data_IF_501882493668
#
_entry.id   IF_501882493668
#
_cell.length_a   1.000
_cell.length_b   1.000
_cell.length_c   1.000
_cell.angle_alpha   90.00
_cell.angle_beta   90.00
_cell.angle_gamma   90.00
#
_symmetry.space_group_name_H-M   'P 1'
#
loop_
_entity.id
_entity.type
_entity.pdbx_description
1 polymer ?
#
# COMPACT_ATOMS: atom_id res chain seq x y z
N UNK A 1 49.35 36.18 10.17
CA UNK A 1 47.60 36.76 9.81
C UNK A 1 47.23 35.68 9.65
N UNK A 2 46.31 34.89 10.50
CA UNK A 2 45.43 33.41 10.49
C UNK A 2 44.49 34.16 9.12
N UNK A 3 44.46 33.00 8.46
CA UNK A 3 43.48 33.24 6.69
C UNK A 3 42.10 32.51 7.75
N UNK A 4 41.26 33.31 8.71
CA UNK A 4 40.23 32.89 9.09
C UNK A 4 38.99 32.42 7.87
N UNK A 5 38.61 31.20 8.38
CA UNK A 5 37.85 30.28 7.19
C UNK A 5 36.81 31.00 7.38
N UNK A 6 36.29 32.06 5.91
CA UNK A 6 34.98 32.49 6.05
C UNK A 6 34.01 31.69 6.00
N UNK A 7 33.24 32.55 6.44
CA UNK A 7 31.94 31.47 6.41
C UNK A 7 31.31 30.83 5.37
N UNK A 8 31.72 31.83 3.80
CA UNK A 8 31.05 31.25 2.81
C UNK A 8 31.99 30.22 2.21
N UNK A 9 33.29 29.71 2.73
CA UNK A 9 33.71 28.80 2.05
C UNK A 9 33.22 27.15 2.52
N UNK A 10 32.65 27.26 3.65
CA UNK A 10 32.19 26.09 4.30
C UNK A 10 30.57 25.94 3.31
N UNK A 11 29.85 27.02 2.60
CA UNK A 11 28.96 26.98 1.77
C UNK A 11 28.84 26.36 0.57
N UNK A 12 30.22 26.63 -0.09
CA UNK A 12 30.36 26.04 -1.41
C UNK A 12 31.30 24.76 -1.86
N UNK A 13 30.78 24.15 -2.96
CA UNK A 13 31.81 22.86 -3.18
C UNK A 13 32.84 22.92 -2.51
N UNK A 14 33.43 21.62 -2.44
CA UNK A 14 34.76 21.62 -1.97
C UNK A 14 35.70 22.26 -3.55
N UNK A 15 36.69 22.36 -2.79
CA UNK A 15 37.69 23.25 -3.60
C UNK A 15 37.51 24.46 -4.54
N UNK A 16 36.42 24.87 -3.75
CA UNK A 16 36.17 26.43 -4.98
C UNK A 16 36.32 27.61 -3.90
N UNK A 17 36.99 28.22 -4.34
CA UNK A 17 36.92 29.83 -3.42
C UNK A 17 36.59 31.06 -3.37
N UNK A 18 34.96 31.22 -3.03
CA UNK A 18 34.63 32.63 -3.49
C UNK A 18 35.65 34.43 -3.49
N UNK A 19 35.20 34.43 -4.90
CA UNK A 19 35.90 35.47 -5.29
C UNK A 19 34.71 36.70 -5.00
N UNK A 20 33.94 37.09 -5.01
CA UNK A 20 32.43 38.14 -5.22
C UNK A 20 31.51 37.35 -4.59
N UNK A 21 30.37 37.90 -4.23
CA UNK A 21 28.51 37.63 -3.68
C UNK A 21 27.89 38.65 -3.86
N UNK A 22 27.02 38.40 -4.90
CA UNK A 22 26.20 39.49 -5.47
C UNK A 22 24.61 38.93 -5.31
N UNK A 23 24.01 39.75 -3.90
CA UNK A 23 22.43 39.88 -4.19
C UNK A 23 21.45 40.14 -4.86
N UNK A 24 20.54 40.02 -5.68
CA UNK A 24 19.69 40.90 -6.63
C UNK A 24 18.52 40.14 -6.34
N UNK A 25 17.71 40.94 -6.99
CA UNK A 25 15.85 40.32 -7.03
C UNK A 25 15.73 38.86 -7.80
N UNK A 26 16.78 38.30 -8.31
CA UNK A 26 16.55 36.91 -9.07
C UNK A 26 17.28 36.12 -8.09
N UNK A 27 18.41 36.40 -7.13
CA UNK A 27 18.76 34.97 -5.48
C UNK A 27 20.20 35.88 -5.77
N UNK A 28 20.69 34.42 -4.87
CA UNK A 28 22.50 34.85 -5.28
C UNK A 28 23.35 34.72 -5.84
N UNK A 29 24.17 35.26 -6.55
CA UNK A 29 25.33 34.61 -7.40
C UNK A 29 27.07 35.14 -7.00
N UNK A 30 26.76 34.07 -6.75
CA UNK A 30 28.18 33.92 -5.99
C UNK A 30 29.52 33.60 -7.25
N UNK A 31 30.39 34.24 -7.31
CA UNK A 31 31.96 34.11 -8.02
C UNK A 31 32.63 33.38 -7.57
N UNK A 32 33.53 32.15 -8.22
CA UNK A 32 34.13 31.38 -7.60
C UNK A 32 35.58 30.94 -8.34
N UNK A 33 36.55 30.83 -7.93
CA UNK A 33 37.71 30.44 -8.55
C UNK A 33 38.35 29.06 -7.67
N UNK A 34 39.20 28.16 -8.43
CA UNK A 34 39.23 26.83 -8.36
C UNK A 34 40.53 26.80 -7.69
N UNK A 35 40.74 26.65 -6.36
CA UNK A 35 41.98 26.89 -5.10
C UNK A 35 42.97 26.38 -5.56
N UNK A 36 42.93 24.58 -6.10
CA UNK A 36 44.27 24.21 -6.39
C UNK A 36 44.74 24.82 -7.88
N UNK A 37 46.43 24.64 -7.39
CA UNK A 37 47.10 25.49 -8.64
C UNK A 37 47.50 24.31 -9.77
N UNK A 38 46.70 23.42 -10.22
CA UNK A 38 47.28 22.72 -10.46
C UNK A 38 45.31 21.62 -11.52
N UNK A 39 46.23 20.80 -11.97
CA UNK A 39 44.74 19.90 -12.63
C UNK A 39 45.57 18.60 -13.31
N UNK A 40 44.47 17.61 -12.81
CA UNK A 40 45.18 16.71 -13.21
C UNK A 40 44.67 15.97 -14.38
N UNK A 41 44.83 15.47 -15.66
CA UNK A 41 44.25 15.23 -17.06
C UNK A 41 43.62 14.23 -17.28
N UNK A 42 42.32 14.59 -17.42
CA UNK A 42 41.34 13.30 -17.30
C UNK A 42 41.31 11.91 -17.98
N UNK A 43 42.55 11.54 -19.19
CA UNK A 43 42.79 10.99 -20.00
C UNK A 43 43.67 10.07 -19.44
N UNK A 44 45.08 10.56 -19.15
CA UNK A 44 46.67 10.02 -19.05
C UNK A 44 46.97 10.64 -17.16
N UNK A 45 46.26 10.99 -16.76
CA UNK A 45 46.35 11.49 -15.08
C UNK A 45 47.49 12.01 -14.74
N UNK A 46 48.35 12.54 -15.85
CA UNK A 46 49.47 13.51 -15.68
C UNK A 46 48.50 14.60 -15.06
N UNK A 47 49.71 15.11 -13.98
CA UNK A 47 49.44 16.64 -13.32
C UNK A 47 49.74 17.64 -14.49
N UNK A 48 49.00 18.81 -14.65
CA UNK A 48 49.95 19.98 -15.17
C UNK A 48 49.51 21.27 -14.62
N UNK A 49 50.37 22.22 -14.47
CA UNK A 49 50.06 23.75 -13.62
C UNK A 49 50.16 24.88 -15.30
N UNK A 50 50.44 23.85 -16.53
CA UNK A 50 50.33 24.85 -17.68
C UNK A 50 49.12 25.15 -17.89
N UNK A 51 48.77 26.58 -17.99
CA UNK A 51 47.03 26.98 -17.99
C UNK A 51 47.13 27.56 -19.52
N UNK A 52 46.05 27.26 -19.99
CA UNK A 52 46.06 27.60 -21.64
C UNK A 52 45.09 28.40 -21.79
N UNK A 53 44.10 28.78 -20.79
CA UNK A 53 43.01 29.65 -20.91
C UNK A 53 41.94 29.50 -20.15
N UNK A 54 40.94 30.13 -19.62
CA UNK A 54 39.92 30.73 -18.49
C UNK A 54 38.74 30.66 -19.23
N UNK A 55 37.38 30.02 -18.66
CA UNK A 55 36.08 30.62 -19.25
C UNK A 55 35.12 30.21 -17.89
N UNK A 56 34.34 30.67 -18.31
CA UNK A 56 33.30 31.02 -16.86
C UNK A 56 31.97 29.53 -17.56
N UNK A 57 31.72 28.75 -16.14
CA UNK A 57 30.89 28.20 -15.89
C UNK A 57 29.66 28.44 -15.04
N UNK A 58 28.39 28.87 -15.16
CA UNK A 58 27.25 29.51 -14.58
C UNK A 58 26.60 27.93 -14.34
N UNK A 59 26.57 27.41 -12.87
CA UNK A 59 25.41 26.12 -12.19
C UNK A 59 24.93 26.88 -11.14
N UNK A 60 23.80 26.34 -10.92
CA UNK A 60 22.54 26.31 -9.72
C UNK A 60 23.48 25.50 -9.06
N UNK A 61 23.29 25.85 -7.41
CA UNK A 61 23.47 25.09 -6.31
C UNK A 61 22.23 25.31 -5.13
N UNK A 62 22.48 24.30 -4.43
CA UNK A 62 21.46 24.09 -2.83
C UNK A 62 21.09 25.81 -2.56
N UNK A 63 20.04 26.37 -2.17
CA UNK A 63 19.87 27.43 -1.87
C UNK A 63 20.03 27.75 -0.19
N UNK A 64 20.16 29.63 -0.20
CA UNK A 64 21.00 29.84 1.01
C UNK A 64 19.90 30.57 1.69
N UNK A 65 18.93 30.06 2.89
CA UNK A 65 17.69 30.21 3.34
C UNK A 65 16.78 30.42 2.37
N UNK A 66 16.30 29.53 1.55
CA UNK A 66 15.21 29.37 0.44
C UNK A 66 15.63 30.70 -0.57
N UNK A 67 16.43 31.13 -0.43
CA UNK A 67 17.20 32.25 -1.83
C UNK A 67 18.31 31.41 -3.01
N UNK A 68 17.60 31.39 -3.84
CA UNK A 68 18.21 30.48 -5.06
C UNK A 68 20.08 30.74 -5.36
N UNK A 69 20.65 30.61 -5.25
CA UNK A 69 21.91 30.61 -5.96
C UNK A 69 22.76 29.97 -7.03
N UNK A 70 23.02 31.16 -7.95
CA UNK A 70 23.94 30.83 -8.67
C UNK A 70 25.39 31.03 -8.72
N UNK A 71 26.69 29.45 -9.05
CA UNK A 71 27.56 29.72 -8.95
C UNK A 71 27.97 30.12 -10.66
N UNK A 72 28.84 30.99 -10.74
CA UNK A 72 29.73 31.66 -11.55
C UNK A 72 30.89 31.14 -11.49
N UNK A 73 31.73 29.65 -12.09
CA UNK A 73 33.20 29.19 -11.91
C UNK A 73 33.52 29.59 -12.73
N UNK A 74 34.98 30.13 -12.35
CA UNK A 74 36.07 30.59 -13.19
C UNK A 74 36.91 29.70 -13.47
N UNK A 75 36.88 28.50 -14.41
CA UNK A 75 37.36 27.35 -14.76
C UNK A 75 38.13 27.44 -15.83
N UNK A 76 39.18 26.21 -15.53
CA UNK A 76 40.75 26.83 -16.53
C UNK A 76 40.32 25.49 -17.60
N UNK A 77 41.23 25.70 -19.06
CA UNK A 77 41.73 24.94 -19.64
C UNK A 77 43.40 24.80 -19.48
N UNK A 78 44.00 23.27 -19.45
CA UNK A 78 45.29 23.45 -19.37
C UNK A 78 46.33 22.71 -20.61
N UNK A 79 47.18 23.28 -20.55
CA UNK A 79 48.22 22.51 -21.42
C UNK A 79 48.36 20.77 -20.89
N UNK A 80 48.11 19.97 -21.45
CA UNK A 80 48.56 18.06 -21.19
C UNK A 80 49.77 17.96 -21.04
N UNK A 81 50.84 17.20 -20.26
CA UNK A 81 51.77 16.91 -20.19
C UNK A 81 52.36 16.39 -20.90
N UNK A 82 51.46 14.81 -21.37
CA UNK A 82 51.87 14.01 -22.53
C UNK A 82 52.00 14.63 -23.66
N UNK A 83 53.01 14.38 -24.42
CA UNK A 83 53.28 14.85 -25.85
C UNK A 83 52.98 14.21 -26.76
N UNK A 84 52.71 12.46 -26.48
CA UNK A 84 52.60 11.34 -27.21
C UNK A 84 50.70 11.54 -27.74
N UNK A 85 50.12 12.24 -27.36
CA UNK A 85 48.46 12.53 -27.63
C UNK A 85 48.40 13.85 -28.18
N UNK A 86 46.88 13.41 -29.52
CA UNK A 86 46.46 14.20 -30.10
C UNK A 86 45.81 15.34 -29.44
N UNK A 87 45.43 15.62 -28.65
CA UNK A 87 44.80 16.38 -27.68
C UNK A 87 45.95 16.89 -26.85
N UNK A 88 46.35 18.56 -27.13
CA UNK A 88 46.90 19.00 -26.16
C UNK A 88 46.42 19.55 -24.68
N UNK A 89 44.99 19.83 -24.90
CA UNK A 89 44.36 20.55 -24.11
C UNK A 89 43.41 19.59 -23.08
N UNK A 90 43.28 20.09 -22.10
CA UNK A 90 42.07 19.74 -21.37
C UNK A 90 41.44 20.56 -20.13
N UNK A 91 40.11 20.25 -20.43
CA UNK A 91 39.30 21.15 -19.11
C UNK A 91 39.61 20.82 -17.40
N UNK A 92 39.89 21.70 -17.32
CA UNK A 92 39.79 21.02 -15.46
C UNK A 92 38.76 20.72 -14.83
N UNK A 93 38.71 19.33 -14.17
CA UNK A 93 37.60 18.45 -13.76
C UNK A 93 36.39 19.43 -12.41
N UNK A 94 36.09 19.72 -11.95
CA UNK A 94 35.49 21.26 -10.92
C UNK A 94 35.09 19.91 -9.78
N UNK A 95 35.58 19.86 -8.70
CA UNK A 95 34.60 18.98 -7.43
C UNK A 95 32.93 19.14 -7.38
N UNK A 96 32.60 18.06 -7.24
CA UNK A 96 30.48 18.24 -6.74
C UNK A 96 30.01 19.20 -8.44
N UNK A 97 30.63 18.83 -9.58
CA UNK A 97 29.99 19.16 -10.60
C UNK A 97 30.25 18.85 -11.63
N UNK A 98 29.80 17.62 -12.07
CA UNK A 98 29.78 17.06 -13.61
C UNK A 98 30.21 17.75 -14.68
N UNK A 99 30.69 17.10 -15.69
CA UNK A 99 31.04 17.37 -16.70
C UNK A 99 29.68 18.15 -17.63
N UNK A 100 29.96 18.93 -17.85
CA UNK A 100 28.46 19.68 -18.71
C UNK A 100 27.44 20.35 -17.89
N UNK A 101 27.31 19.88 -16.84
CA UNK A 101 26.31 20.11 -15.84
C UNK A 101 26.12 21.43 -15.58
N UNK A 102 24.84 21.62 -15.12
CA UNK A 102 24.14 23.07 -15.00
C UNK A 102 23.28 23.18 -13.53
N UNK A 103 23.85 22.16 -12.61
CA UNK A 103 23.80 21.89 -11.35
C UNK A 103 24.88 21.27 -10.63
N UNK A 104 25.24 21.81 -9.17
CA UNK A 104 26.20 20.93 -8.65
C UNK A 104 25.23 19.96 -8.61
N UNK A 105 26.34 18.44 -7.65
CA UNK A 105 25.43 16.82 -7.36
C UNK A 105 24.82 17.59 -6.28
N UNK A 106 25.44 18.10 -5.45
CA UNK A 106 24.13 17.86 -4.47
C UNK A 106 22.99 18.40 -4.65
N UNK A 107 23.00 19.62 -5.24
CA UNK A 107 21.33 19.73 -6.00
C UNK A 107 20.71 19.34 -6.86
N UNK A 108 21.55 18.06 -7.77
CA UNK A 108 20.85 16.73 -8.20
C UNK A 108 20.41 16.08 -7.48
N UNK A 109 21.09 15.84 -6.22
CA UNK A 109 20.48 14.34 -5.39
C UNK A 109 19.33 14.81 -4.27
N UNK A 110 19.49 16.29 -4.21
CA UNK A 110 18.56 17.07 -3.11
C UNK A 110 17.03 16.69 -4.33
N UNK A 111 17.15 17.65 -5.57
CA UNK A 111 15.86 17.28 -6.33
C UNK A 111 15.27 15.77 -6.70
N UNK A 112 16.37 14.81 -6.83
CA UNK A 112 16.38 13.39 -6.77
C UNK A 112 15.47 12.97 -5.91
N UNK A 113 16.21 13.09 -4.49
CA UNK A 113 15.50 12.75 -2.70
C UNK A 113 13.84 13.37 -3.33
N UNK A 114 13.66 15.02 -3.67
CA UNK A 114 12.38 15.48 -3.83
C UNK A 114 11.24 14.88 -4.33
N UNK A 115 12.00 14.14 -5.49
CA UNK A 115 11.43 13.54 -7.18
C UNK A 115 10.95 12.31 -6.60
N UNK A 116 11.55 11.52 -6.05
CA UNK A 116 11.16 10.49 -5.41
C UNK A 116 9.75 10.02 -4.11
N UNK A 117 10.19 10.92 -3.21
CA UNK A 117 8.94 11.16 -2.13
C UNK A 117 7.92 11.99 -2.52
N UNK A 118 7.80 12.90 -3.55
CA UNK A 118 7.08 13.77 -3.73
C UNK A 118 6.43 13.40 -4.90
N UNK A 119 6.98 12.79 -5.98
CA UNK A 119 6.43 13.04 -7.08
C UNK A 119 6.78 14.24 -8.43
N UNK A 120 6.31 14.96 -9.21
CA UNK A 120 6.51 15.92 -10.45
C UNK A 120 6.13 16.92 -9.62
N UNK A 121 4.18 17.00 -9.14
CA UNK A 121 3.71 18.07 -9.10
C UNK A 121 3.90 18.67 -7.37
N UNK A 122 3.39 17.87 -6.52
CA UNK A 122 4.06 17.71 -5.43
C UNK A 122 5.49 18.57 -4.75
N UNK A 123 6.42 17.94 -5.67
CA UNK A 123 7.63 17.86 -5.78
C UNK A 123 8.02 19.69 -6.46
N UNK A 124 7.71 19.77 -6.92
CA UNK A 124 7.85 20.88 -7.72
C UNK A 124 7.10 21.90 -7.25
N UNK A 125 6.06 22.10 -6.34
CA UNK A 125 5.58 23.03 -5.22
C UNK A 125 6.69 23.16 -3.95
N UNK A 126 7.27 21.80 -3.06
CA UNK A 126 7.91 22.10 -2.63
C UNK A 126 9.25 23.04 -2.63
N UNK A 127 9.48 22.22 -3.80
CA UNK A 127 11.43 22.68 -4.25
C UNK A 127 10.98 23.97 -4.48
N UNK A 128 9.77 24.83 -5.09
CA UNK A 128 9.91 26.37 -5.23
C UNK A 128 10.12 27.34 -3.98
N UNK A 129 8.98 26.77 -3.09
CA UNK A 129 8.74 27.29 -1.76
C UNK A 129 10.44 27.31 -0.77
N UNK A 130 11.16 26.27 -1.36
CA UNK A 130 12.26 26.05 -0.86
C UNK A 130 13.55 26.84 -1.58
N UNK A 131 13.10 27.66 -2.35
CA UNK A 131 13.92 28.18 -3.51
C UNK A 131 15.25 27.42 -4.42
N UNK A 132 14.55 26.34 -4.69
CA UNK A 132 14.85 25.32 -6.01
C UNK A 132 13.89 25.34 -6.84
N UNK A 133 13.69 26.35 -8.24
CA UNK A 133 12.60 26.19 -9.12
C UNK A 133 13.42 25.13 -9.98
N UNK A 134 12.12 24.20 -10.39
CA UNK A 134 12.26 22.87 -11.61
C UNK A 134 10.84 22.36 -11.50
N UNK A 135 11.03 22.13 -12.47
CA UNK A 135 10.15 21.61 -12.75
C UNK A 135 9.04 20.52 -13.26
N UNK A 136 7.44 20.18 -12.81
CA UNK A 136 7.29 18.66 -12.60
C UNK A 136 8.14 17.46 -13.03
N UNK A 137 8.12 17.92 -14.81
CA UNK A 137 8.66 17.20 -15.78
C UNK A 137 10.24 16.83 -15.42
N UNK A 138 11.04 17.66 -14.88
CA UNK A 138 12.14 17.44 -14.99
C UNK A 138 12.56 16.82 -13.46
N UNK A 139 11.44 16.62 -12.95
CA UNK A 139 11.62 15.89 -11.59
C UNK A 139 11.09 14.35 -12.09
N UNK A 140 10.58 14.08 -12.82
CA UNK A 140 9.79 12.88 -13.03
C UNK A 140 10.77 12.26 -14.33
N UNK A 141 11.53 13.02 -14.94
CA UNK A 141 12.84 12.38 -15.56
C UNK A 141 13.89 12.37 -15.06
N UNK A 142 14.41 12.42 -13.31
CA UNK A 142 14.90 12.06 -12.83
C UNK A 142 14.67 10.81 -12.44
N UNK A 143 13.28 10.28 -11.89
CA UNK A 143 12.97 8.96 -11.39
C UNK A 143 12.92 8.14 -12.41
N UNK A 144 12.60 8.77 -14.00
CA UNK A 144 13.23 7.44 -15.36
C UNK A 144 14.53 7.18 -15.51
N UNK A 145 15.22 8.47 -15.48
CA UNK A 145 17.01 8.02 -15.42
C UNK A 145 17.16 7.41 -14.26
N UNK A 146 17.12 7.29 -13.33
CA UNK A 146 17.15 6.69 -11.94
C UNK A 146 17.71 4.99 -12.19
N UNK A 147 19.10 4.65 -11.85
CA UNK A 147 19.63 3.49 -11.92
C UNK A 147 18.71 2.43 -11.34
N UNK A 148 18.57 1.49 -12.50
CA UNK A 148 18.20 0.16 -11.62
C UNK A 148 18.50 0.00 -10.66
N UNK A 149 17.83 -0.54 -9.51
CA UNK A 149 18.64 -1.16 -8.68
C UNK A 149 18.90 -2.89 -8.75
N UNK A 150 20.02 -2.90 -8.84
CA UNK A 150 20.79 -3.96 -8.58
C UNK A 150 19.83 -5.33 -8.53
N UNK A 151 19.89 -6.50 -8.99
CA UNK A 151 18.49 -7.71 -8.07
C UNK A 151 19.84 -8.20 -7.90
N UNK A 152 19.57 -8.20 -6.64
CA UNK A 152 20.22 -9.26 -5.10
C UNK A 152 19.90 -10.34 -5.65
N UNK A 153 20.69 -11.29 -5.21
CA UNK A 153 20.14 -12.99 -5.29
C UNK A 153 18.69 -12.84 -4.01
N UNK A 154 17.60 -13.29 -4.99
CA UNK A 154 16.11 -13.47 -4.13
C UNK A 154 16.15 -15.13 -3.71
N UNK A 155 16.31 -15.29 -2.37
CA UNK A 155 15.74 -16.42 -1.96
C UNK A 155 14.55 -17.01 -1.80
N UNK A 156 13.90 -16.28 -1.29
CA UNK A 156 12.52 -16.10 -0.40
C UNK A 156 11.22 -15.26 -1.32
N UNK A 157 10.72 -15.38 -1.74
CA UNK A 157 9.94 -14.83 -2.95
C UNK A 157 8.52 -14.65 -2.56
N UNK A 158 7.95 -13.72 -2.44
CA UNK A 158 6.68 -13.12 -2.26
C UNK A 158 5.48 -12.71 -3.44
N UNK A 159 4.71 -13.41 -3.73
CA UNK A 159 3.93 -12.86 -5.00
C UNK A 159 2.33 -12.69 -5.30
N UNK A 160 2.22 -11.51 -5.41
CA UNK A 160 0.45 -11.09 -5.42
C UNK A 160 0.37 -10.21 -6.44
N UNK A 161 -1.19 -9.78 -6.61
CA UNK A 161 -1.44 -9.02 -8.16
C UNK A 161 -1.54 -7.93 -6.79
N UNK A 162 -2.05 -6.96 -7.86
CA UNK A 162 -2.57 -5.39 -7.25
C UNK A 162 -3.20 -4.42 -8.48
N UNK A 163 -4.20 -3.58 -8.21
CA UNK A 163 -5.23 -3.04 -9.19
C UNK A 163 -4.20 -2.19 -9.47
N UNK A 164 -3.53 -2.04 -11.15
CA UNK A 164 -3.10 -0.73 -11.82
C UNK A 164 -4.09 0.01 -12.01
N UNK A 165 -5.76 -0.51 -12.63
CA UNK A 165 -7.18 0.13 -12.30
C UNK A 165 -7.65 -0.60 -12.09
N UNK A 166 -8.28 -0.34 -10.87
CA UNK A 166 -9.43 -0.92 -10.01
C UNK A 166 -10.31 -1.72 -10.87
N UNK A 167 -10.77 -2.47 -10.75
CA UNK A 167 -11.73 -3.68 -11.84
C UNK A 167 -11.32 -3.54 -13.32
N UNK A 168 -10.14 -3.52 -14.04
CA UNK A 168 -10.08 -2.95 -15.28
C UNK A 168 -8.46 -3.73 -15.44
N UNK A 169 -7.94 -3.53 -14.77
CA UNK A 169 -5.81 -3.89 -15.35
C UNK A 169 -4.97 -4.13 -13.58
N UNK A 170 -4.52 -4.95 -13.65
CA UNK A 170 -3.85 -5.99 -12.82
C UNK A 170 -2.21 -5.90 -13.39
N UNK A 171 -1.45 -5.81 -12.19
CA UNK A 171 -0.25 -6.10 -12.38
C UNK A 171 0.20 -7.09 -11.36
N UNK A 172 1.47 -7.75 -10.98
CA UNK A 172 2.44 -8.65 -10.58
C UNK A 172 3.38 -7.53 -9.59
N UNK A 173 2.84 -7.90 -8.06
CA UNK A 173 4.37 -7.29 -7.48
C UNK A 173 4.79 -8.76 -6.66
N UNK A 174 6.42 -8.06 -6.67
CA UNK A 174 7.55 -9.55 -6.12
C UNK A 174 8.10 -8.56 -5.63
N UNK A 175 8.08 -9.75 -4.04
CA UNK A 175 8.28 -8.94 -3.04
C UNK A 175 9.63 -10.16 -2.32
N UNK A 176 10.88 -9.41 -1.87
CA UNK A 176 11.48 -10.24 -0.78
C UNK A 176 11.33 -10.53 0.61
N UNK A 177 11.34 -11.43 1.18
CA UNK A 177 10.27 -11.95 1.85
C UNK A 177 11.37 -11.81 3.19
N UNK A 178 12.76 -12.34 2.93
CA UNK A 178 13.71 -12.09 4.01
C UNK A 178 14.08 -10.52 4.43
N UNK A 179 14.21 -9.28 3.09
CA UNK A 179 14.64 -8.39 3.37
C UNK A 179 13.93 -7.63 2.99
N UNK A 180 12.11 -7.60 3.22
CA UNK A 180 11.00 -7.11 3.00
C UNK A 180 11.07 -5.50 2.52
N UNK A 181 11.57 -6.31 1.14
CA UNK A 181 11.57 -5.13 0.00
C UNK A 181 11.14 -5.57 -1.19
N UNK A 182 10.39 -4.69 -1.72
CA UNK A 182 9.81 -5.11 -3.06
C UNK A 182 10.90 -5.19 -3.94
N UNK A 183 10.92 -6.12 -5.12
CA UNK A 183 12.42 -6.65 -5.71
C UNK A 183 11.84 -5.99 -7.12
N UNK A 184 10.79 -6.12 -8.00
CA UNK A 184 10.41 -6.27 -8.81
C UNK A 184 8.58 -5.57 -9.28
N UNK A 185 8.37 -4.98 -10.12
CA UNK A 185 6.61 -4.61 -10.30
C UNK A 185 6.58 -5.57 -11.57
N UNK A 186 5.69 -5.65 -12.22
CA UNK A 186 5.31 -6.60 -13.01
C UNK A 186 3.98 -5.75 -13.79
N UNK A 187 3.73 -5.24 -15.17
CA UNK A 187 3.21 -4.75 -15.55
C UNK A 187 0.87 -5.52 -15.60
N UNK A 188 1.33 -6.55 -15.70
CA UNK A 188 0.17 -7.75 -15.85
C UNK A 188 0.27 -8.74 -14.43
N UNK A 189 -0.88 -9.65 -14.68
CA UNK A 189 -0.63 -10.71 -14.29
C UNK A 189 -0.51 -12.00 -14.89
N UNK A 190 0.30 -11.92 -15.80
CA UNK A 190 0.11 -13.40 -16.70
C UNK A 190 1.23 -14.06 -16.05
N UNK A 191 1.32 -15.55 -16.32
CA UNK A 191 2.33 -16.51 -16.04
C UNK A 191 3.94 -16.66 -16.96
N UNK A 192 3.22 -15.74 -18.51
CA UNK A 192 4.78 -15.29 -18.97
C UNK A 192 5.59 -14.15 -18.59
N UNK A 193 4.91 -13.31 -17.98
CA UNK A 193 5.87 -12.29 -17.26
C UNK A 193 6.55 -12.66 -15.63
N UNK A 194 5.49 -13.43 -14.76
CA UNK A 194 6.66 -14.44 -13.73
C UNK A 194 7.49 -15.65 -14.32
N UNK A 195 7.47 -16.41 -15.17
CA UNK A 195 8.41 -17.16 -16.02
C UNK A 195 9.16 -16.39 -15.78
N UNK A 196 9.20 -15.21 -16.86
CA UNK A 196 10.45 -14.74 -17.42
C UNK A 196 11.30 -14.15 -16.69
N UNK A 197 10.42 -13.88 -15.33
CA UNK A 197 11.13 -13.06 -14.58
C UNK A 197 11.82 -14.03 -13.47
N UNK A 198 11.32 -15.31 -13.07
CA UNK A 198 11.85 -16.42 -12.38
C UNK A 198 13.18 -16.97 -13.17
N UNK A 199 13.52 -16.86 -14.59
CA UNK A 199 13.72 -17.23 -15.27
C UNK A 199 15.32 -16.38 -15.68
N UNK A 200 15.11 -15.11 -14.95
CA UNK A 200 16.34 -14.23 -15.24
C UNK A 200 16.66 -14.16 -13.58
N UNK A 201 16.38 -14.56 -12.45
CA UNK A 201 16.51 -14.62 -11.21
C UNK A 201 16.63 -16.38 -10.51
N UNK A 202 17.70 -16.95 -11.10
CA UNK A 202 17.78 -18.33 -10.44
C UNK A 202 17.93 -18.11 -8.95
N UNK A 203 17.60 -19.26 -8.58
CA UNK A 203 18.09 -19.48 -6.77
C UNK A 203 16.22 -19.03 -5.84
N UNK A 204 15.65 -18.84 -6.27
CA UNK A 204 14.76 -19.14 -5.59
C UNK A 204 14.09 -20.16 -4.84
N UNK A 205 14.47 -20.25 -3.77
CA UNK A 205 13.84 -21.59 -3.24
C UNK A 205 12.63 -21.89 -2.52
N UNK A 206 12.01 -20.69 -2.07
CA UNK A 206 10.60 -20.86 -1.46
C UNK A 206 9.91 -19.68 -2.42
N UNK A 207 8.68 -19.62 -2.75
CA UNK A 207 7.90 -18.67 -3.33
C UNK A 207 6.51 -19.08 -2.41
N UNK A 208 5.80 -17.58 -1.70
CA UNK A 208 4.29 -17.47 -1.21
C UNK A 208 3.62 -17.03 -2.28
N UNK A 209 2.45 -17.28 -2.47
CA UNK A 209 1.67 -16.80 -3.44
C UNK A 209 0.06 -16.98 -3.22
N UNK A 210 -0.54 -16.63 -3.85
CA UNK A 210 -1.92 -16.35 -3.86
C UNK A 210 -2.46 -18.10 -4.93
N UNK A 211 -3.79 -18.06 -4.27
CA UNK A 211 -4.24 -19.52 -5.29
C UNK A 211 -4.19 -19.39 -6.70
N UNK A 212 -4.08 -18.56 -7.33
CA UNK A 212 -4.27 -18.12 -8.88
C UNK A 212 -3.58 -19.04 -9.65
N UNK A 213 -4.07 -19.57 -10.73
CA UNK A 213 -3.40 -20.55 -11.37
C UNK A 213 -2.74 -20.05 -12.52
N UNK A 214 -1.99 -18.97 -13.00
CA UNK A 214 -1.26 -18.58 -13.89
C UNK A 214 -0.04 -18.17 -13.30
N UNK A 215 0.09 -18.34 -11.47
CA UNK A 215 1.52 -18.21 -11.03
C UNK A 215 1.93 -19.47 -10.51
N UNK A 216 0.88 -20.31 -10.30
CA UNK A 216 1.35 -21.81 -10.04
C UNK A 216 1.81 -22.48 -11.58
N UNK A 217 1.24 -22.10 -12.72
CA UNK A 217 2.03 -22.53 -13.32
C UNK A 217 3.41 -21.99 -14.00
N UNK A 218 3.57 -20.57 -13.64
CA UNK A 218 5.13 -20.01 -14.08
C UNK A 218 5.86 -20.46 -12.97
N UNK A 219 5.82 -21.13 -11.95
CA UNK A 219 6.73 -21.11 -10.71
C UNK A 219 6.95 -22.74 -11.08
N UNK A 220 6.08 -23.62 -11.40
CA UNK A 220 6.21 -25.12 -11.25
C UNK A 220 7.37 -25.20 -12.87
N UNK A 221 7.32 -24.32 -13.64
CA UNK A 221 7.79 -24.22 -14.92
C UNK A 221 9.03 -23.72 -14.93
N UNK A 222 9.32 -22.58 -14.21
CA UNK A 222 10.79 -21.76 -14.19
C UNK A 222 11.16 -22.16 -13.28
N UNK A 223 10.78 -22.30 -11.89
CA UNK A 223 11.42 -22.54 -10.69
C UNK A 223 10.83 -24.11 -10.12
N UNK A 224 11.13 -25.00 -10.87
CA UNK A 224 10.80 -26.69 -10.57
C UNK A 224 11.38 -27.17 -8.93
N UNK A 225 12.30 -26.33 -8.66
CA UNK A 225 12.90 -27.04 -7.16
C UNK A 225 12.49 -26.09 -6.20
N UNK A 226 11.78 -24.93 -6.23
CA UNK A 226 10.88 -24.11 -5.38
C UNK A 226 9.87 -24.58 -4.68
N UNK A 227 9.92 -24.55 -3.28
CA UNK A 227 9.08 -24.90 -2.45
C UNK A 227 8.08 -23.81 -2.54
N UNK A 228 6.75 -23.97 -3.18
CA UNK A 228 5.21 -23.22 -3.36
C UNK A 228 4.67 -22.96 -1.92
N UNK A 229 4.01 -22.02 -1.43
CA UNK A 229 3.87 -21.43 -0.27
C UNK A 229 2.31 -20.68 0.08
N UNK A 230 1.19 -21.50 -0.23
CA UNK A 230 0.00 -20.55 -0.02
C UNK A 230 -0.28 -19.79 0.60
N UNK A 231 -1.40 -18.60 0.58
CA UNK A 231 -0.96 -17.45 1.43
C UNK A 231 -2.55 -17.68 2.30
N UNK A 232 -1.45 -17.64 3.71
CA UNK A 232 -2.51 -18.07 4.42
C UNK A 232 -4.12 -17.35 4.70
N UNK A 233 -3.42 -15.93 4.35
CA UNK A 233 -5.04 -14.94 4.48
C UNK A 233 -5.90 -15.49 3.59
N UNK A 234 -5.18 -15.71 2.32
CA UNK A 234 -6.29 -15.99 1.22
C UNK A 234 -6.96 -17.88 1.67
N UNK A 235 -6.48 -18.67 1.98
CA UNK A 235 -7.15 -19.25 2.48
C UNK A 235 -8.35 -19.37 3.55
N UNK A 236 -7.70 -18.51 4.52
CA UNK A 236 -8.89 -17.82 5.41
C UNK A 236 -10.43 -17.43 4.56
N UNK A 237 -9.74 -16.36 3.42
CA UNK A 237 -10.75 -15.75 3.36
C UNK A 237 -11.49 -16.63 1.95
N UNK A 238 -10.83 -17.44 1.64
CA UNK A 238 -11.76 -18.66 0.58
C UNK A 238 -12.99 -19.47 1.86
N UNK A 239 -12.24 -19.89 2.28
CA UNK A 239 -13.75 -20.59 3.70
C UNK A 239 -14.00 -19.79 4.16
N UNK A 240 -13.77 -18.22 4.09
CA UNK A 240 -15.22 -17.05 4.35
C UNK A 240 -16.09 -17.08 3.51
N UNK A 241 -16.06 -16.60 2.24
CA UNK A 241 -16.69 -17.11 0.67
C UNK A 241 -17.25 -18.04 0.63
N UNK A 242 -16.80 -19.06 1.04
CA UNK A 242 -17.38 -20.34 0.76
C UNK A 242 -18.66 -20.63 1.53
N UNK A 243 -18.64 -20.26 2.85
CA UNK A 243 -19.28 -20.14 3.98
C UNK A 243 -20.32 -19.25 3.42
N UNK A 244 -20.02 -17.41 3.35
CA UNK A 244 -20.76 -16.77 2.56
C UNK A 244 -21.82 -16.99 1.84
N UNK A 245 -21.26 -18.02 0.74
CA UNK A 245 -22.27 -18.62 -0.31
C UNK A 245 -23.50 -19.63 0.51
N UNK A 246 -22.85 -20.33 0.86
CA UNK A 246 -23.69 -21.09 1.42
C UNK A 246 -25.05 -20.34 2.65
N UNK A 247 -24.19 -19.14 3.36
CA UNK A 247 -25.57 -18.42 4.17
C UNK A 247 -26.37 -17.71 3.04
N UNK A 248 -25.80 -17.24 1.53
CA UNK A 248 -26.77 -16.96 0.95
C UNK A 248 -27.82 -17.60 0.35
N UNK A 249 -27.44 -18.60 -0.09
CA UNK A 249 -28.28 -19.91 0.00
C UNK A 249 -29.70 -20.18 0.65
N UNK A 250 -28.77 -20.01 2.60
CA UNK A 250 -29.61 -20.32 3.53
C UNK A 250 -30.22 -19.19 4.09
N UNK A 251 -30.73 -18.23 3.09
CA UNK A 251 -31.52 -17.12 4.00
C UNK A 251 -32.34 -17.47 4.78
N UNK A 252 -33.16 -18.24 4.82
CA UNK A 252 -34.30 -18.18 5.17
C UNK A 252 -34.10 -18.52 6.73
N UNK A 253 -33.20 -19.57 6.60
CA UNK A 253 -32.06 -19.75 8.28
C UNK A 253 -31.69 -19.12 9.13
N UNK A 254 -30.90 -17.57 7.98
CA UNK A 254 -30.69 -16.56 8.62
C UNK A 254 -31.56 -15.56 9.16
N UNK A 255 -32.88 -15.76 8.50
CA UNK A 255 -33.72 -14.80 9.11
C UNK A 255 -34.80 -14.89 10.05
N UNK A 256 -34.78 -16.56 10.14
CA UNK A 256 -35.85 -17.29 11.21
C UNK A 256 -34.92 -16.94 12.84
N UNK A 257 -33.15 -17.51 12.13
CA UNK A 257 -32.38 -17.75 13.59
C UNK A 257 -32.45 -16.09 13.86
N UNK A 258 -32.45 -14.95 13.00
CA UNK A 258 -32.09 -13.27 13.60
C UNK A 258 -33.63 -12.80 14.39
N UNK A 259 -34.61 -13.41 13.86
CA UNK A 259 -36.19 -13.33 14.66
C UNK A 259 -36.07 -14.05 16.06
N UNK A 260 -35.61 -15.33 15.87
CA UNK A 260 -35.56 -15.63 17.46
C UNK A 260 -34.36 -14.90 18.35
N UNK A 261 -33.66 -14.45 18.02
CA UNK A 261 -32.44 -13.96 18.79
C UNK A 261 -32.53 -12.44 18.88
N UNK A 262 -33.05 -11.68 18.15
CA UNK A 262 -33.26 -10.23 18.21
C UNK A 262 -34.17 -9.89 19.44
N UNK A 263 -33.78 -9.33 20.30
CA UNK A 263 -35.17 -8.90 21.31
C UNK A 263 -36.07 -8.54 21.15
N UNK A 264 -37.27 -9.00 21.76
CA UNK A 264 -38.08 -7.99 21.34
C UNK A 264 -38.25 -6.56 20.75
N UNK A 265 -38.99 -6.25 20.10
CA UNK A 265 -39.06 -4.51 20.10
C UNK A 265 -40.21 -4.40 20.78
N UNK A 266 -39.56 -2.85 21.79
CA UNK A 266 -40.55 -2.32 22.55
C UNK A 266 -41.61 -2.18 22.42
N UNK A 267 -42.51 -2.52 23.65
CA UNK A 267 -43.76 -2.22 23.20
C UNK A 267 -44.15 -0.98 22.63
N UNK A 268 -45.03 -0.64 21.67
CA UNK A 268 -45.36 0.40 21.20
C UNK A 268 -46.84 0.89 21.24
N UNK A 269 -47.09 1.60 21.72
CA UNK A 269 -48.62 1.95 22.32
C UNK A 269 -49.21 2.74 20.72
N UNK A 270 -50.16 1.30 19.99
CA UNK A 270 -50.55 1.68 18.77
C UNK A 270 -51.30 3.45 18.91
N UNK A 271 -51.71 4.45 19.52
CA UNK A 271 -52.01 5.38 19.65
C UNK A 271 -50.86 6.20 19.48
N UNK A 272 -49.90 5.92 19.73
CA UNK A 272 -48.50 7.16 20.05
C UNK A 272 -47.94 6.85 18.62
N UNK A 273 -47.66 5.57 17.62
CA UNK A 273 -47.12 5.33 16.78
C UNK A 273 -48.24 5.59 15.48
N UNK A 274 -49.50 5.52 15.55
CA UNK A 274 -50.29 6.98 14.74
C UNK A 274 -50.10 8.22 14.64
N UNK A 275 -49.61 8.96 15.49
CA UNK A 275 -49.47 10.05 15.93
C UNK A 275 -48.32 10.37 15.41
N UNK A 276 -46.99 10.05 15.54
CA UNK A 276 -45.70 9.84 15.35
C UNK A 276 -45.69 9.49 13.32
N UNK A 277 -46.89 8.66 13.29
CA UNK A 277 -46.45 8.25 11.51
C UNK A 277 -47.42 9.53 11.07
N UNK A 278 -48.34 10.14 11.15
CA UNK A 278 -48.76 11.35 11.42
C UNK A 278 -48.43 12.54 10.85
N UNK A 279 -47.44 12.79 11.71
CA UNK A 279 -46.85 13.92 11.74
C UNK A 279 -45.46 13.69 10.88
N UNK A 280 -44.96 12.71 11.26
CA UNK A 280 -44.12 12.15 10.16
C UNK A 280 -44.29 12.31 8.30
N UNK A 281 -45.36 12.10 8.03
CA UNK A 281 -45.91 12.25 6.94
C UNK A 281 -46.33 13.49 6.63
N UNK A 282 -46.62 14.53 7.50
CA UNK A 282 -47.03 16.15 7.03
C UNK A 282 -46.33 16.80 7.24
N UNK A 283 -45.80 16.85 8.56
CA UNK A 283 -44.99 17.62 8.63
C UNK A 283 -43.33 17.50 9.27
N UNK A 284 -42.84 16.38 9.08
CA UNK A 284 -41.46 15.62 9.55
C UNK A 284 -40.50 16.30 10.33
N UNK A 285 -40.98 16.98 11.16
CA UNK A 285 -40.42 17.51 12.43
C UNK A 285 -38.74 17.34 12.60
N UNK A 286 -38.24 17.40 13.70
CA UNK A 286 -36.95 17.25 14.45
C UNK A 286 -37.97 16.57 15.49
N UNK A 287 -36.99 15.20 15.67
CA UNK A 287 -37.50 14.06 16.86
C UNK A 287 -37.66 14.49 18.42
N UNK A 288 -36.81 15.16 18.66
CA UNK A 288 -37.07 16.11 19.71
C UNK A 288 -38.36 16.95 20.07
N UNK A 289 -38.57 18.05 19.01
CA UNK A 289 -39.91 18.41 19.03
C UNK A 289 -41.12 17.59 18.81
N UNK A 290 -41.06 16.57 18.27
CA UNK A 290 -41.93 15.24 18.13
C UNK A 290 -41.60 14.33 19.29
N UNK A 291 -41.06 14.31 20.19
CA UNK A 291 -41.13 13.85 21.62
C UNK A 291 -41.58 14.95 22.15
N UNK A 292 -41.18 16.23 22.51
CA UNK A 292 -41.84 17.02 23.12
C UNK A 292 -43.37 16.80 22.96
N UNK A 293 -44.15 17.10 21.85
CA UNK A 293 -45.24 17.06 21.16
C UNK A 293 -46.22 15.66 21.71
N UNK A 294 -45.39 14.74 21.45
CA UNK A 294 -45.77 13.06 22.24
C UNK A 294 -46.25 12.84 23.87
N UNK A 295 -44.95 14.12 24.55
CA UNK A 295 -45.09 14.07 25.90
C UNK A 295 -46.27 14.80 26.53
N UNK A 296 -46.92 15.53 25.41
CA UNK A 296 -47.90 16.50 25.57
C UNK A 296 -49.38 16.01 25.71
N UNK A 297 -49.18 14.74 25.08
CA UNK A 297 -50.57 14.11 24.97
C UNK A 297 -50.59 12.63 25.89
N UNK A 298 -49.68 12.65 27.16
CA UNK A 298 -50.00 11.44 28.13
C UNK A 298 -48.62 10.43 27.78
N UNK A 299 -47.48 10.53 27.03
CA UNK A 299 -46.07 9.38 26.81
C UNK A 299 -45.39 10.42 28.09
N UNK A 300 -45.06 9.69 28.64
CA UNK A 300 -43.35 10.35 29.41
C UNK A 300 -42.34 9.54 29.21
N UNK A 301 -41.30 9.01 30.08
CA UNK A 301 -40.02 8.66 29.80
C UNK A 301 -39.98 7.25 29.35
N UNK A 302 -40.83 6.56 30.11
CA UNK A 302 -41.03 5.10 29.63
C UNK A 302 -41.45 4.47 28.35
N UNK A 303 -41.81 5.67 27.70
CA UNK A 303 -41.92 5.04 26.70
C UNK A 303 -41.12 5.97 25.43
N UNK A 304 -40.06 6.59 25.81
CA UNK A 304 -38.99 7.20 24.90
C UNK A 304 -38.37 5.93 24.12
N UNK A 305 -37.93 4.82 24.17
CA UNK A 305 -37.80 3.87 23.60
C UNK A 305 -38.50 3.48 22.31
N UNK A 306 -39.61 3.59 22.82
CA UNK A 306 -41.19 2.51 21.66
C UNK A 306 -40.91 3.91 20.71
N UNK A 307 -41.21 5.09 21.17
CA UNK A 307 -41.04 6.29 19.93
C UNK A 307 -39.57 6.52 19.11
N UNK A 308 -38.41 6.30 19.85
CA UNK A 308 -37.09 6.41 19.34
C UNK A 308 -37.09 5.02 17.91
N UNK A 309 -37.57 4.07 18.46
CA UNK A 309 -37.74 2.99 18.02
C UNK A 309 -38.78 3.01 16.17
N UNK A 310 -39.51 3.95 16.82
CA UNK A 310 -40.73 4.21 15.33
C UNK A 310 -40.13 4.85 14.27
N UNK A 311 -39.25 5.83 15.21
CA UNK A 311 -38.53 7.44 14.29
C UNK A 311 -37.59 6.60 13.36
N UNK A 312 -36.53 5.73 13.84
CA UNK A 312 -36.06 5.43 13.08
C UNK A 312 -36.55 4.23 12.36
N UNK A 313 -37.21 3.94 12.30
CA UNK A 313 -37.95 3.26 11.12
C UNK A 313 -38.14 3.97 9.76
N UNK A 314 -39.01 4.87 10.38
CA UNK A 314 -39.76 5.95 9.37
C UNK A 314 -38.61 6.70 9.02
N UNK A 315 -37.54 7.04 9.30
CA UNK A 315 -36.23 7.73 8.54
C UNK A 315 -35.53 6.75 7.25
N UNK A 316 -36.31 5.46 7.63
CA UNK A 316 -35.03 4.27 6.25
C UNK A 316 -33.50 4.08 6.54
N UNK A 317 -33.67 4.73 7.60
CA UNK A 317 -31.88 4.98 7.99
C UNK A 317 -31.90 5.17 9.51
N UNK A 318 -30.65 4.67 10.11
CA UNK A 318 -30.47 4.90 11.50
C UNK A 318 -30.65 6.21 12.26
N UNK A 319 -31.54 6.60 13.26
CA UNK A 319 -31.40 7.78 14.09
C UNK A 319 -30.16 8.72 14.01
N UNK A 320 -30.25 9.80 14.16
CA UNK A 320 -29.24 10.83 14.30
C UNK A 320 -28.83 10.85 15.55
N UNK A 321 -29.73 10.83 16.53
CA UNK A 321 -28.97 10.51 18.09
C UNK A 321 -29.54 9.08 18.97
N UNK A 322 -28.96 8.35 18.70
CA UNK A 322 -29.12 6.60 19.34
C UNK A 322 -28.68 7.21 20.69
N UNK A 323 -29.12 6.30 21.27
CA UNK A 323 -28.80 5.37 22.89
C UNK A 323 -28.23 4.20 22.51
N UNK A 324 -27.32 3.89 23.42
CA UNK A 324 -26.13 2.79 23.24
C UNK A 324 -26.55 1.71 22.88
N UNK A 325 -27.92 1.55 23.23
CA UNK A 325 -28.66 0.46 23.42
C UNK A 325 -29.30 -0.43 22.01
N UNK A 326 -30.19 1.13 21.17
CA UNK A 326 -30.55 1.17 19.73
C UNK A 326 -29.84 1.48 18.85
N UNK A 327 -28.71 1.86 19.01
CA UNK A 327 -27.35 1.64 18.14
C UNK A 327 -26.45 0.01 17.98
N UNK A 328 -26.93 -0.90 18.99
CA UNK A 328 -26.18 -1.84 18.84
C UNK A 328 -27.39 -2.62 18.56
N UNK A 329 -28.88 -2.63 18.46
CA UNK A 329 -29.62 -3.57 18.31
C UNK A 329 -30.22 -3.17 16.64
N UNK A 330 -29.97 -2.28 16.08
CA UNK A 330 -30.05 -1.97 14.67
C UNK A 330 -28.55 -2.57 14.23
N UNK A 331 -27.38 -1.77 14.49
CA UNK A 331 -26.62 -2.79 14.31
C UNK A 331 -26.09 -4.20 14.10
N UNK A 332 -26.75 -4.93 15.41
CA UNK A 332 -26.62 -6.01 15.25
C UNK A 332 -27.89 -6.78 14.54
N UNK A 333 -29.27 -6.21 14.18
CA UNK A 333 -30.08 -6.34 13.16
C UNK A 333 -29.50 -6.33 11.60
N UNK A 334 -28.89 -5.38 10.66
CA UNK A 334 -28.03 -5.14 9.66
C UNK A 334 -26.88 -6.11 9.36
N UNK A 335 -26.09 -6.35 10.69
CA UNK A 335 -25.13 -7.00 10.40
C UNK A 335 -25.47 -8.72 10.25
N UNK A 336 -26.45 -9.10 10.97
CA UNK A 336 -27.36 -10.53 11.13
C UNK A 336 -28.02 -10.88 9.82
N UNK A 337 -28.17 -9.46 9.16
CA UNK A 337 -29.06 -9.93 7.70
C UNK A 337 -28.24 -10.41 6.82
N UNK A 338 -26.86 -9.95 6.64
CA UNK A 338 -25.66 -10.01 5.51
C UNK A 338 -24.94 -11.58 5.57
N UNK A 339 -24.94 -12.24 4.94
CA UNK A 339 -24.62 -13.37 4.77
C UNK A 339 -22.87 -12.76 5.33
N UNK A 340 -22.26 -12.28 4.25
CA UNK A 340 -21.33 -12.05 4.70
C UNK A 340 -20.87 -11.76 5.48
N UNK A 341 -21.27 -10.91 6.53
CA UNK A 341 -20.74 -10.65 7.92
C UNK A 341 -21.32 -11.66 9.02
N UNK A 342 -22.11 -11.92 8.40
CA UNK A 342 -21.84 -13.62 9.90
C UNK A 342 -21.18 -14.97 9.23
N UNK A 343 -20.69 -14.61 7.59
CA UNK A 343 -19.88 -15.90 7.34
C UNK A 343 -18.23 -15.65 8.13
N UNK A 344 -18.00 -14.49 8.81
CA UNK A 344 -16.99 -13.80 9.26
C UNK A 344 -17.35 -14.38 10.87
N UNK A 345 -18.62 -14.73 11.75
CA UNK A 345 -18.46 -15.29 12.79
C UNK A 345 -18.00 -16.43 12.80
N UNK A 346 -18.08 -17.57 11.51
CA UNK A 346 -17.56 -18.76 11.50
C UNK A 346 -16.12 -19.48 11.28
N UNK A 347 -15.32 -17.84 11.29
CA UNK A 347 -14.11 -18.14 11.66
C UNK A 347 -13.45 -17.44 12.62
N UNK A 348 -14.04 -16.48 13.35
CA UNK A 348 -13.80 -16.32 14.18
C UNK A 348 -13.51 -17.24 15.55
N UNK A 349 -12.95 -16.50 16.64
CA UNK A 349 -12.74 -17.68 17.57
C UNK A 349 -14.00 -17.74 18.53
N UNK A 350 -14.93 -18.45 18.52
CA UNK A 350 -16.06 -18.62 19.44
C UNK A 350 -15.63 -17.98 21.16
N UNK A 351 -15.03 -18.20 21.54
CA UNK A 351 -14.44 -17.81 22.88
C UNK A 351 -14.39 -16.27 22.96
N UNK A 352 -14.17 -15.47 21.99
CA UNK A 352 -13.54 -14.19 21.34
C UNK A 352 -14.83 -13.34 21.16
N UNK A 353 -16.24 -14.24 20.89
CA UNK A 353 -17.33 -13.21 19.94
C UNK A 353 -18.62 -13.11 21.24
N UNK A 354 -19.10 -11.86 21.32
CA UNK A 354 -20.17 -11.68 22.09
C UNK A 354 -21.20 -12.36 22.09
N UNK A 355 -21.68 -12.72 23.69
CA UNK A 355 -22.92 -13.33 24.00
C UNK A 355 -23.91 -13.29 22.98
N UNK A 356 -24.31 -12.58 22.14
CA UNK A 356 -25.39 -12.52 21.44
C UNK A 356 -25.22 -12.76 19.76
N UNK A 357 -23.61 -12.65 19.97
CA UNK A 357 -23.01 -13.79 18.41
C UNK A 357 -22.81 -14.84 18.95
N UNK A 358 -22.52 -15.50 19.68
CA UNK A 358 -22.61 -16.71 20.27
C UNK A 358 -23.99 -17.55 20.41
N UNK A 359 -25.04 -16.73 20.91
CA UNK A 359 -26.61 -17.12 20.77
C UNK A 359 -26.90 -17.04 18.86
N UNK A 360 -27.00 -16.21 18.72
CA UNK A 360 -27.23 -16.39 17.33
C UNK A 360 -26.77 -17.28 16.79
N UNK A 361 -25.65 -17.40 16.55
CA UNK A 361 -24.89 -19.11 15.82
C UNK A 361 -25.33 -20.50 16.46
N UNK A 362 -25.71 -20.30 17.67
CA UNK A 362 -26.32 -21.56 18.43
C UNK A 362 -27.55 -21.57 17.68
N UNK A 363 -29.05 -20.73 17.73
CA UNK A 363 -29.64 -20.81 17.07
C UNK A 363 -30.18 -20.93 15.78
N UNK A 364 -28.66 -20.46 14.90
CA UNK A 364 -28.70 -20.79 13.28
C UNK A 364 -28.16 -21.88 12.94
N UNK A 365 -27.33 -22.89 13.97
CA UNK A 365 -26.75 -24.01 14.37
C UNK A 365 -28.34 -25.17 14.30
N UNK A 366 -29.08 -24.51 15.49
CA UNK A 366 -30.40 -25.78 15.57
C UNK A 366 -30.99 -25.89 14.70
N UNK A 367 -31.42 -24.43 14.11
CA UNK A 367 -32.44 -24.76 12.90
C UNK A 367 -32.07 -25.00 11.40
N UNK A 368 -30.94 -25.57 11.29
CA UNK A 368 -30.39 -25.67 10.29
C UNK A 368 -28.88 -26.80 10.21
N UNK A 369 -28.68 -28.21 9.88
CA UNK A 369 -28.12 -28.96 10.47
C UNK A 369 -27.03 -28.92 9.42
N UNK A 370 -27.10 -28.26 8.14
CA UNK A 370 -26.07 -28.21 6.90
C UNK A 370 -25.26 -27.13 7.26
N UNK A 371 -25.56 -26.14 7.78
CA UNK A 371 -24.70 -24.85 8.42
C UNK A 371 -24.27 -25.17 9.74
N UNK A 372 -25.00 -25.99 10.08
CA UNK A 372 -23.98 -26.12 11.35
C UNK A 372 -23.05 -27.17 11.45
N UNK A 373 -22.90 -27.99 10.50
CA UNK A 373 -21.68 -28.79 9.72
C UNK A 373 -20.57 -28.09 9.45
N UNK A 374 -20.99 -27.19 8.58
CA UNK A 374 -20.34 -26.02 7.69
C UNK A 374 -19.84 -25.43 8.80
N UNK A 375 -20.52 -24.98 10.20
CA UNK A 375 -19.41 -24.08 10.75
C UNK A 375 -18.22 -25.04 11.35
N UNK A 376 -18.77 -26.25 11.96
CA UNK A 376 -17.66 -27.42 12.67
C UNK A 376 -16.26 -27.19 11.92
N UNK A 377 -16.41 -27.54 10.34
CA UNK A 377 -15.69 -27.53 9.09
C UNK A 377 -14.62 -25.95 9.26
N UNK A 378 -15.50 -24.92 9.11
CA UNK A 378 -14.51 -23.93 8.98
C UNK A 378 -13.75 -23.42 10.34
N UNK A 379 -14.42 -24.14 11.62
CA UNK A 379 -13.89 -23.61 12.44
C UNK A 379 -12.46 -24.74 12.99
N UNK A 380 -13.04 -25.95 12.70
CA UNK A 380 -11.58 -27.19 12.15
C UNK A 380 -10.54 -26.77 11.41
N UNK A 381 -11.00 -26.12 10.20
CA UNK A 381 -9.62 -25.47 9.37
C UNK A 381 -9.11 -24.08 9.94
N UNK A 382 -9.79 -23.91 10.19
CA UNK A 382 -9.18 -21.81 11.02
C UNK A 382 -8.20 -22.24 12.43
N UNK A 383 -8.94 -23.59 13.13
CA UNK A 383 -8.01 -24.05 14.41
C UNK A 383 -6.53 -24.90 13.69
N UNK A 384 -6.92 -25.61 12.64
CA UNK A 384 -5.49 -26.16 11.87
C UNK A 384 -4.86 -25.13 10.86
N UNK A 385 -5.18 -23.74 10.48
CA UNK A 385 -4.52 -23.01 9.97
C UNK A 385 -4.44 -21.75 11.00
N UNK A 386 -4.37 -21.69 12.11
CA UNK A 386 -3.79 -20.80 12.99
C UNK A 386 -2.71 -21.71 13.70
N UNK A 387 -3.09 -22.86 14.00
CA UNK A 387 -2.55 -23.66 14.97
C UNK A 387 -1.44 -24.31 14.53
N UNK A 388 -1.24 -24.36 12.75
CA UNK A 388 -0.20 -25.01 11.91
C UNK A 388 0.05 -26.68 12.04
N UNK A 389 -1.12 -27.04 11.97
CA UNK A 389 -1.35 -28.79 12.30
C UNK A 389 -1.64 -29.04 10.63
N UNK A 390 0.02 -29.72 9.77
CA UNK A 390 -0.12 -30.04 8.60
C UNK A 390 -0.75 -31.61 8.53
N UNK A 391 -0.61 -32.22 10.01
CA UNK A 391 -1.43 -33.32 9.82
C UNK A 391 -3.09 -33.44 10.19
N UNK A 392 -3.35 -32.70 10.23
CA UNK A 392 -5.05 -32.65 10.01
C UNK A 392 -5.30 -32.27 9.00
N UNK A 393 -4.65 -31.86 7.68
CA UNK A 393 -5.14 -31.55 6.63
C UNK A 393 -5.82 -32.41 5.78
N UNK A 394 -5.10 -33.98 5.59
CA UNK A 394 -5.80 -35.21 4.95
C UNK A 394 -7.09 -35.38 5.61
N UNK A 395 -7.36 -35.04 7.03
CA UNK A 395 -8.62 -35.74 7.84
C UNK A 395 -9.59 -34.37 7.39
N UNK A 396 -8.98 -33.53 7.32
CA UNK A 396 -10.26 -32.33 7.12
C UNK A 396 -10.91 -32.27 5.77
N UNK A 397 -9.67 -32.37 5.01
CA UNK A 397 -10.16 -32.62 3.16
C UNK A 397 -11.14 -33.85 3.07
N UNK A 398 -10.56 -34.83 3.89
CA UNK A 398 -11.54 -36.39 3.59
C UNK A 398 -13.05 -35.62 4.00
N UNK A 399 -13.05 -34.94 5.45
CA UNK A 399 -14.78 -34.85 5.92
C UNK A 399 -15.82 -33.91 5.10
N UNK A 400 -14.42 -32.49 4.66
CA UNK A 400 -15.08 -31.39 3.92
C UNK A 400 -15.44 -32.22 2.76
N UNK A 401 -14.68 -32.58 1.66
CA UNK A 401 -15.48 -33.56 0.36
C UNK A 401 -16.19 -34.49 0.50
N UNK A 402 -16.72 -35.23 1.88
CA UNK A 402 -18.01 -35.43 2.19
C UNK A 402 -19.12 -34.72 2.71
N UNK A 403 -19.03 -33.56 2.93
CA UNK A 403 -19.69 -32.36 3.43
C UNK A 403 -21.11 -32.39 2.23
N UNK A 404 -22.48 -32.16 2.81
CA UNK A 404 -23.43 -31.84 2.53
C UNK A 404 -23.35 -30.91 2.01
N UNK A 405 -22.60 -29.72 2.21
CA UNK A 405 -22.80 -28.39 1.48
C UNK A 405 -21.42 -28.26 0.45
N UNK A 406 -21.93 -28.22 -1.13
CA UNK A 406 -21.60 -27.92 -2.14
C UNK A 406 -20.34 -26.96 -2.35
N UNK A 407 -20.72 -25.61 -1.76
CA UNK A 407 -20.07 -24.65 -1.46
C UNK A 407 -18.28 -25.09 -0.60
N UNK A 408 -18.53 -25.82 0.93
CA UNK A 408 -17.52 -26.30 1.38
C UNK A 408 -16.64 -27.87 0.14
N UNK A 409 -17.61 -28.41 0.16
CA UNK A 409 -17.10 -29.52 -1.23
C UNK A 409 -16.04 -28.95 -2.42
N UNK A 410 -16.32 -27.80 -2.69
CA UNK A 410 -15.53 -27.01 -4.09
C UNK A 410 -14.52 -26.35 -3.19
N UNK A 411 -14.85 -25.84 -1.95
CA UNK A 411 -13.24 -25.15 -1.66
C UNK A 411 -12.57 -26.31 -0.89
N UNK A 412 -12.74 -27.62 -0.34
CA UNK A 412 -11.89 -28.45 -0.32
C UNK A 412 -11.37 -29.34 -1.77
N UNK A 413 -12.26 -29.69 -2.94
CA UNK A 413 -11.17 -29.20 -4.03
C UNK A 413 -10.52 -28.89 -4.12
N UNK A 414 -10.64 -27.45 -4.44
CA UNK A 414 -9.71 -26.50 -4.67
C UNK A 414 -8.80 -26.50 -3.87
N UNK A 415 -7.96 -26.89 -2.43
CA UNK A 415 -7.64 -26.95 -1.58
C UNK A 415 -6.87 -28.30 -2.34
N UNK A 416 -7.28 -29.54 -2.25
CA UNK A 416 -6.84 -30.63 -2.67
C UNK A 416 -5.90 -30.83 -4.26
N UNK A 417 -6.63 -30.00 -4.75
CA UNK A 417 -5.79 -29.62 -6.28
C UNK A 417 -4.45 -28.44 -5.92
N UNK A 418 -3.94 -28.33 -4.93
CA UNK A 418 -3.24 -27.25 -4.41
C UNK A 418 -2.27 -28.11 -2.97
N UNK A 419 -2.78 -29.00 -3.05
CA UNK A 419 -2.17 -30.10 -1.24
C UNK A 419 -1.09 -29.57 -0.82
N UNK A 420 -0.07 -29.56 -1.23
CA UNK A 420 1.65 -29.41 -1.47
C UNK A 420 1.77 -28.34 -0.90
N UNK A 421 1.19 -26.96 -1.63
CA UNK A 421 1.57 -25.48 -1.19
C UNK A 421 0.78 -25.19 0.19
N UNK A 422 -0.43 -26.07 0.37
CA UNK A 422 -1.29 -25.53 1.23
C UNK A 422 -0.58 -26.59 2.38
N UNK A 423 -0.16 -27.29 2.39
CA UNK A 423 0.31 -28.02 3.58
C UNK A 423 1.80 -27.40 4.14
N UNK A 424 2.42 -26.66 2.80
CA UNK A 424 3.58 -25.68 2.91
C UNK A 424 3.49 -24.40 3.88
N UNK A 425 2.22 -24.15 3.59
CA UNK A 425 1.58 -22.85 4.34
C UNK A 425 1.43 -23.16 5.71
N UNK A 426 1.49 -24.49 6.07
CA UNK A 426 1.17 -24.72 7.69
C UNK A 426 1.98 -25.14 7.91
N UNK A 427 3.24 -25.86 7.56
CA UNK A 427 4.74 -26.16 8.20
C UNK A 427 5.73 -24.54 7.92
N UNK A 428 5.66 -23.71 6.73
CA UNK A 428 6.79 -22.50 6.86
C UNK A 428 5.71 -21.45 7.54
N UNK A 429 6.97 -20.65 7.95
CA UNK A 429 6.71 -19.46 8.62
C UNK A 429 6.24 -18.33 7.48
N UNK A 430 6.62 -18.72 6.17
CA UNK A 430 6.51 -17.51 5.32
C UNK A 430 5.08 -17.24 4.89
N UNK A 431 4.68 -16.20 4.56
CA UNK A 431 3.30 -15.76 3.86
C UNK A 431 3.22 -14.48 3.57
N UNK A 432 2.39 -14.32 2.67
CA UNK A 432 2.27 -13.02 1.76
C UNK A 432 1.87 -11.70 2.83
N UNK A 433 1.34 -12.04 4.18
CA UNK A 433 1.48 -11.03 5.18
C UNK A 433 2.03 -9.06 4.73
N UNK A 434 3.63 -9.40 4.17
CA UNK A 434 4.55 -8.59 3.98
C UNK A 434 4.12 -8.15 2.77
N UNK A 435 3.75 -8.78 1.91
CA UNK A 435 3.48 -8.33 0.64
C UNK A 435 1.89 -7.82 0.31
N UNK A 436 1.05 -7.94 0.94
CA UNK A 436 -0.18 -7.18 1.67
C UNK A 436 0.67 -5.51 1.74
N UNK A 437 1.25 -5.66 2.90
CA UNK A 437 1.66 -4.35 3.35
C UNK A 437 2.35 -3.68 2.19
N UNK A 438 3.09 -4.15 1.61
CA UNK A 438 4.02 -3.27 0.07
C UNK A 438 2.97 -2.95 -0.77
N UNK A 439 1.69 -3.95 -1.34
CA UNK A 439 0.53 -3.40 -1.99
C UNK A 439 0.17 -2.28 -1.61
N UNK A 440 -0.47 -2.20 0.34
CA UNK A 440 -0.48 -0.91 0.71
C UNK A 440 0.27 0.60 0.07
N UNK A 441 1.61 -0.25 0.46
CA UNK A 441 2.43 0.97 -0.16
C UNK A 441 2.85 1.90 -1.52
N UNK A 442 2.65 0.68 -1.97
CA UNK A 442 2.43 0.81 -3.74
C UNK A 442 1.18 1.70 -3.86
N UNK A 443 -0.50 1.28 -3.15
CA UNK A 443 -1.31 2.10 -3.47
C UNK A 443 -0.69 3.63 -3.05
N UNK A 444 -0.48 3.32 -2.08
CA UNK A 444 -0.37 5.00 -1.35
C UNK A 444 0.01 5.84 -2.52
N UNK A 445 1.50 5.32 -3.12
CA UNK A 445 2.49 5.81 -3.75
C UNK A 445 1.81 6.57 -5.17
N UNK A 446 0.67 5.26 -5.74
CA UNK A 446 0.17 5.44 -7.10
C UNK A 446 -0.96 6.92 -6.50
N UNK A 447 -1.67 7.00 -5.50
CA UNK A 447 -2.61 8.06 -5.11
C UNK A 447 -1.56 8.88 -5.22
N UNK A 448 -0.75 9.40 -4.10
CA UNK A 448 0.19 10.51 -4.86
C UNK A 448 0.66 11.02 -5.78
N UNK A 449 0.58 10.50 -6.77
CA UNK A 449 0.43 10.20 -8.45
C UNK A 449 -0.93 10.96 -9.14
N UNK A 450 -2.02 10.73 -8.38
CA UNK A 450 -3.29 11.02 -9.18
C UNK A 450 -3.59 10.47 -10.29
N UNK A 451 -2.82 8.90 -9.91
CA UNK A 451 -3.35 8.11 -10.90
C UNK A 451 -2.80 8.22 -12.55
N UNK A 452 -2.12 9.40 -13.00
CA UNK A 452 -1.63 10.16 -14.13
C UNK A 452 -0.20 9.35 -14.39
N UNK A 453 0.76 8.63 -13.44
CA UNK A 453 2.13 8.43 -13.48
C UNK A 453 2.32 6.91 -14.72
N UNK A 454 2.92 7.35 -15.41
CA UNK A 454 3.09 5.80 -16.08
C UNK A 454 3.81 4.72 -15.01
N UNK A 455 3.44 3.82 -15.55
CA UNK A 455 3.97 2.27 -14.80
C UNK A 455 4.98 2.17 -14.37
N UNK A 456 6.18 3.17 -15.51
CA UNK A 456 7.64 2.64 -15.52
C UNK A 456 8.22 3.92 -14.23
N UNK A 457 7.49 5.48 -13.72
CA UNK A 457 7.94 6.12 -12.79
C UNK A 457 7.06 5.36 -11.43
N UNK A 458 6.06 4.75 -11.47
CA UNK A 458 5.42 3.98 -10.44
C UNK A 458 6.32 2.96 -9.94
N UNK A 459 7.26 2.06 -11.20
CA UNK A 459 7.83 1.05 -11.14
C UNK A 459 9.42 1.67 -10.30
N UNK A 460 9.58 2.80 -10.56
CA UNK A 460 11.09 3.05 -10.29
C UNK A 460 10.89 3.96 -8.68
N UNK A 461 9.72 4.27 -8.60
CA UNK A 461 9.24 4.99 -7.10
C UNK A 461 9.15 3.85 -6.07
N UNK A 462 8.56 2.81 -6.23
CA UNK A 462 8.56 1.50 -5.23
C UNK A 462 9.55 1.24 -5.27
N UNK A 463 10.19 0.69 -6.49
CA UNK A 463 11.93 0.26 -6.48
C UNK A 463 12.53 1.09 -5.29
N UNK A 464 13.15 2.20 -5.34
CA UNK A 464 13.69 3.01 -4.55
C UNK A 464 12.80 3.80 -3.19
N UNK A 465 11.66 3.14 -2.91
CA UNK A 465 11.05 4.07 -1.71
C UNK A 465 11.27 2.69 -0.71
N UNK A 466 12.77 1.75 -0.60
CA UNK A 466 12.89 0.81 0.12
C UNK A 466 13.38 1.12 1.55
#
# INVERSE_FOLDING_TARGET
MSAASSPARRLLPEGLQPESLVVDLSGLTVRAGVAAAYAWCPVCERRSQRVHSHYERTVSDLPWRSVSVTLKVRARRFFCANKERERSIFCERLPEIAAHARKTDRLEEALTMIAFELGGEAGARLARELGLPVSPDALLERIRRAPRLGAEQVKVLGVDDWDIKKGHSYGTILVDLERRRVVDLLPDRSAEGLRDWLEKHPGVEVVSRDRFQPYMDAITTAAPGALQVADRWHLLKNVTDAVERLLERERISLNEALKLTLPEPPYVPQIMAAYIRFWWKYERPDPEQMWEKISRIGFDDRYREAFDYIVGRLRGGLPTRRTRQETLWAKTEARRRMPRLVSRLFVRDPDELPDADQEYLRVLKDLNQEVAAAYELAQGFVRMLRGRHPEMLDGWLKEALGSVSPELRGFADGLRADHDAVRAALCEEWSNGQVEGQINRLKLLKRQMYGRASFTVLKQRVLHAA
#
